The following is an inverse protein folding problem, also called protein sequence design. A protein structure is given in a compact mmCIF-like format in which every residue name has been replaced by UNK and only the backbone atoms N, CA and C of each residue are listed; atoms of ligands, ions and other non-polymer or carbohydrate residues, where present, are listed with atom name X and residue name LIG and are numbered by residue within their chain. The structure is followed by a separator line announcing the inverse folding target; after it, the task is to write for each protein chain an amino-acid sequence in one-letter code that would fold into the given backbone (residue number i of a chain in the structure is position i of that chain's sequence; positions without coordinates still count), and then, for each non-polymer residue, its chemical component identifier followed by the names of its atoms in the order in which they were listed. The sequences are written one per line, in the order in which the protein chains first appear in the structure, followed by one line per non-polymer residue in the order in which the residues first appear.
data_IF_630852344518
#
_entry.id   IF_630852344518
#
_cell.length_a   1.000
_cell.length_b   1.000
_cell.length_c   1.000
_cell.angle_alpha   90.00
_cell.angle_beta   90.00
_cell.angle_gamma   90.00
#
_symmetry.space_group_name_H-M   'P 1'
#
loop_
_entity.id
_entity.type
_entity.pdbx_description
1 polymer ?
#
# COMPACT_ATOMS: atom_id res chain seq x y z
N UNK A 1 -34.02 -6.40 13.88
CA UNK A 1 -32.74 -5.90 14.27
C UNK A 1 -31.76 -5.93 13.30
N UNK A 2 -32.11 -5.90 12.34
CA UNK A 2 -31.19 -5.99 11.27
C UNK A 2 -30.51 -4.47 10.27
N UNK A 3 -31.15 -3.10 10.38
CA UNK A 3 -31.30 -1.76 10.14
C UNK A 3 -29.78 -1.33 10.66
N UNK A 4 -29.54 -1.11 12.26
CA UNK A 4 -28.73 -0.52 13.31
C UNK A 4 -27.34 -1.23 13.14
N UNK A 5 -27.52 -2.57 12.38
CA UNK A 5 -25.40 -2.90 12.34
C UNK A 5 -25.06 -2.92 10.76
N UNK A 6 -26.35 -2.27 9.92
CA UNK A 6 -26.00 -2.37 8.46
C UNK A 6 -25.54 -0.65 8.90
N UNK A 7 -25.96 0.23 9.13
CA UNK A 7 -25.48 1.27 9.48
C UNK A 7 -23.89 1.95 10.00
N UNK A 8 -24.18 1.29 10.86
CA UNK A 8 -22.38 1.07 11.84
C UNK A 8 -21.19 0.56 10.81
N UNK A 9 -21.68 -0.24 10.02
CA UNK A 9 -20.56 -0.89 8.51
C UNK A 9 -20.38 0.08 8.08
N UNK A 10 -20.85 1.08 7.55
CA UNK A 10 -20.67 2.55 6.86
C UNK A 10 -19.63 3.15 7.23
N UNK A 11 -19.34 3.44 8.83
CA UNK A 11 -18.34 4.41 9.17
C UNK A 11 -16.79 3.51 9.43
N UNK A 12 -15.68 4.06 9.15
CA UNK A 12 -14.79 3.32 8.75
C UNK A 12 -14.36 4.12 10.43
N UNK A 13 -13.85 2.18 11.08
CA UNK A 13 -13.42 2.14 12.45
C UNK A 13 -12.87 3.30 12.68
N UNK A 14 -12.03 3.52 12.24
CA UNK A 14 -10.85 5.34 12.75
C UNK A 14 -11.85 6.51 12.62
N UNK A 15 -12.69 6.17 12.07
CA UNK A 15 -13.40 8.01 12.12
C UNK A 15 -14.04 7.69 14.02
N UNK A 16 -14.53 6.60 13.98
CA UNK A 16 -14.78 6.59 14.98
C UNK A 16 -14.55 6.54 16.56
N UNK A 17 -13.14 6.06 16.53
CA UNK A 17 -12.23 6.70 17.20
C UNK A 17 -11.63 7.79 17.88
N UNK A 18 -11.30 8.47 16.64
CA UNK A 18 -11.23 9.69 16.49
C UNK A 18 -12.40 10.16 17.31
N UNK A 19 -13.24 10.32 16.94
CA UNK A 19 -14.93 10.62 17.64
C UNK A 19 -14.77 10.33 19.31
N UNK A 20 -14.50 9.31 19.49
CA UNK A 20 -14.92 8.58 20.65
C UNK A 20 -13.32 9.52 21.91
N UNK A 21 -11.57 9.51 21.28
CA UNK A 21 -10.96 10.47 21.30
C UNK A 21 -11.58 11.48 21.40
N UNK A 22 -12.11 12.68 20.86
CA UNK A 22 -12.98 13.87 20.82
C UNK A 22 -13.64 13.84 22.21
N UNK A 23 -14.67 13.00 22.29
CA UNK A 23 -15.66 13.12 23.21
C UNK A 23 -15.12 13.16 24.50
N UNK A 24 -14.09 12.21 24.85
CA UNK A 24 -13.17 11.41 25.94
C UNK A 24 -12.79 13.10 26.27
N UNK A 25 -11.80 13.74 25.35
CA UNK A 25 -11.09 15.07 25.78
C UNK A 25 -12.17 16.23 26.38
N UNK A 26 -13.25 16.36 25.58
CA UNK A 26 -14.73 17.22 25.97
C UNK A 26 -15.18 17.02 27.34
N UNK A 27 -15.44 15.80 27.47
CA UNK A 27 -16.16 15.36 28.77
C UNK A 27 -14.99 15.42 30.02
N UNK A 28 -13.62 15.57 29.77
CA UNK A 28 -12.58 15.43 30.67
C UNK A 28 -12.31 16.57 31.11
N UNK A 29 -12.30 17.54 29.95
CA UNK A 29 -11.49 18.76 30.19
C UNK A 29 -12.87 19.83 31.79
N UNK A 30 -14.51 19.76 31.29
CA UNK A 30 -14.79 20.62 32.54
C UNK A 30 -14.99 19.59 33.37
N UNK A 31 -15.03 18.64 33.41
CA UNK A 31 -13.98 17.77 34.99
C UNK A 31 -12.84 18.26 35.42
N UNK A 32 -12.32 18.56 34.98
CA UNK A 32 -10.84 18.81 35.27
C UNK A 32 -11.16 19.75 36.05
N UNK A 33 -11.35 21.19 35.36
CA UNK A 33 -11.90 22.06 35.86
C UNK A 33 -12.31 22.47 36.84
N UNK A 34 -13.84 21.64 36.91
CA UNK A 34 -14.41 21.58 38.35
C UNK A 34 -13.91 20.92 39.41
N UNK A 35 -12.95 20.01 39.33
CA UNK A 35 -11.97 19.86 40.11
C UNK A 35 -11.06 20.59 40.77
N UNK A 36 -10.61 21.27 39.77
CA UNK A 36 -9.33 22.14 40.44
C UNK A 36 -10.32 23.56 40.99
N UNK A 37 -11.36 24.14 40.59
CA UNK A 37 -12.45 24.86 41.49
C UNK A 37 -13.00 24.38 42.88
N UNK A 38 -13.06 23.25 42.72
CA UNK A 38 -13.56 22.42 44.30
C UNK A 38 -12.51 22.64 45.53
N UNK A 39 -11.45 21.78 44.94
CA UNK A 39 -10.05 21.83 45.53
C UNK A 39 -9.48 23.32 46.10
N UNK A 40 -9.44 24.66 45.25
CA UNK A 40 -9.62 25.65 45.39
C UNK A 40 -10.37 26.45 46.67
N UNK A 41 -11.82 25.49 46.70
CA UNK A 41 -12.53 25.69 47.68
C UNK A 41 -12.47 24.78 48.76
N UNK A 42 -11.82 24.36 49.24
CA UNK A 42 -11.12 23.09 50.25
C UNK A 42 -12.12 21.78 50.21
N UNK A 43 -12.84 21.49 49.20
CA UNK A 43 -13.79 20.47 49.45
C UNK A 43 -13.11 19.63 48.61
N UNK A 44 -12.27 18.88 49.56
CA UNK A 44 -11.16 17.84 48.93
C UNK A 44 -11.76 16.87 47.94
N UNK A 45 -12.64 16.01 48.61
CA UNK A 45 -13.80 14.96 48.42
C UNK A 45 -14.61 15.26 47.22
N UNK A 46 -15.17 16.06 46.84
CA UNK A 46 -15.65 16.42 45.81
C UNK A 46 -14.52 16.49 44.61
N UNK A 47 -13.20 17.72 45.05
CA UNK A 47 -12.17 17.88 43.88
C UNK A 47 -11.91 16.29 43.63
N UNK A 48 -11.70 15.09 44.40
CA UNK A 48 -10.64 14.30 43.93
C UNK A 48 -11.99 13.08 43.06
N UNK A 49 -12.84 13.33 43.19
CA UNK A 49 -14.10 12.61 42.56
C UNK A 49 -14.01 12.94 41.33
N UNK A 50 -14.19 14.47 41.20
CA UNK A 50 -14.11 15.02 39.52
C UNK A 50 -12.86 14.74 39.03
N UNK A 51 -12.08 14.95 39.31
CA UNK A 51 -10.72 14.39 39.28
C UNK A 51 -10.49 13.29 38.05
N UNK A 52 -10.42 11.88 39.14
CA UNK A 52 -10.62 10.93 39.14
C UNK A 52 -11.20 10.44 37.58
N UNK A 53 -12.57 11.40 37.60
CA UNK A 53 -13.41 11.33 36.24
C UNK A 53 -13.07 11.72 35.58
N UNK A 54 -12.39 13.17 35.46
CA UNK A 54 -11.81 13.16 34.24
C UNK A 54 -10.61 12.51 34.17
N UNK A 55 -9.93 12.27 34.97
CA UNK A 55 -8.23 11.55 34.59
C UNK A 55 -9.12 10.21 33.76
N UNK A 56 -10.31 9.64 34.17
CA UNK A 56 -10.66 8.59 33.49
C UNK A 56 -11.19 8.30 32.16
N UNK A 57 -11.89 9.58 31.94
CA UNK A 57 -12.36 10.06 30.75
C UNK A 57 -10.61 10.55 29.33
N UNK A 58 -10.00 11.01 30.08
CA UNK A 58 -8.56 11.24 29.51
C UNK A 58 -8.40 9.78 29.25
N UNK A 59 -7.68 9.25 30.18
CA UNK A 59 -7.08 8.06 29.33
C UNK A 59 -7.77 6.99 28.15
N UNK A 60 -9.41 7.03 29.03
CA UNK A 60 -10.26 6.16 27.53
C UNK A 60 -10.18 7.35 26.08
N UNK A 61 -10.19 8.41 26.15
CA UNK A 61 -10.04 8.89 25.08
C UNK A 61 -8.66 9.06 24.43
N UNK A 62 -7.59 9.13 25.17
CA UNK A 62 -5.85 8.79 25.00
C UNK A 62 -5.95 7.49 24.04
N UNK A 63 -6.35 6.25 25.28
CA UNK A 63 -6.19 4.63 24.30
C UNK A 63 -7.22 4.70 23.12
N UNK A 64 -8.40 5.51 22.61
CA UNK A 64 -8.65 5.57 21.48
C UNK A 64 -8.30 5.97 20.59
N UNK A 65 -7.38 7.33 20.58
CA UNK A 65 -6.29 8.14 19.79
C UNK A 65 -5.56 7.53 19.59
N UNK A 66 -4.68 6.45 20.30
CA UNK A 66 -3.68 5.79 20.24
C UNK A 66 -3.74 4.15 19.70
N UNK A 67 -5.33 3.95 19.67
CA UNK A 67 -5.62 2.93 18.95
C UNK A 67 -5.95 3.84 16.85
N UNK A 68 -6.48 4.58 17.04
CA UNK A 68 -6.22 5.06 15.43
C UNK A 68 -5.29 5.48 14.75
N UNK A 69 -4.87 6.18 15.87
CA UNK A 69 -3.13 6.30 15.61
C UNK A 69 -1.99 5.18 14.61
N UNK A 70 -2.11 3.88 15.41
CA UNK A 70 -1.65 2.75 15.30
C UNK A 70 -2.40 2.21 13.49
N UNK A 71 -4.04 2.21 13.54
CA UNK A 71 -4.45 1.79 12.60
C UNK A 71 -4.33 2.35 11.02
N UNK A 72 -3.96 3.77 11.85
CA UNK A 72 -3.94 4.81 10.42
C UNK A 72 -2.14 4.46 9.84
N UNK A 73 -0.91 4.49 11.16
CA UNK A 73 -0.02 3.71 10.32
C UNK A 73 0.25 2.41 9.74
N UNK A 74 -0.54 1.56 10.76
CA UNK A 74 -0.66 0.45 9.78
C UNK A 74 -1.54 0.13 8.20
N UNK A 75 -2.08 0.98 7.72
CA UNK A 75 -3.05 1.06 6.39
C UNK A 75 -1.91 1.96 5.99
N UNK A 76 -1.15 2.67 6.26
CA UNK A 76 -0.38 3.58 5.61
C UNK A 76 0.97 2.87 4.85
N UNK A 77 1.00 1.68 6.12
CA UNK A 77 2.61 1.12 5.49
C UNK A 77 2.21 0.02 5.20
N UNK A 78 1.18 -0.74 4.80
CA UNK A 78 0.64 -1.78 4.01
C UNK A 78 -0.39 -1.25 2.99
N UNK A 79 -0.06 0.27 2.45
CA UNK A 79 -0.84 0.81 1.60
C UNK A 79 -0.09 -0.13 -0.23
N UNK A 80 -1.15 -0.57 -1.15
CA UNK A 80 -0.70 -0.77 -1.76
C UNK A 80 -1.64 -0.10 -3.25
N UNK A 81 -0.52 0.12 -4.32
CA UNK A 81 -1.33 0.84 -5.74
C UNK A 81 -1.02 0.34 -6.28
N UNK A 82 -2.18 0.12 -7.59
CA UNK A 82 -2.16 -0.47 -8.63
C UNK A 82 -1.08 1.05 -9.79
N UNK A 83 -0.23 -0.25 -10.07
CA UNK A 83 1.31 0.04 -11.14
C UNK A 83 0.32 -0.25 -12.37
N UNK A 84 -0.31 -1.79 -12.64
CA UNK A 84 -0.48 -1.96 -13.60
C UNK A 84 -1.50 -2.84 -13.87
N UNK A 85 -2.79 -2.78 -15.22
CA UNK A 85 -3.28 -4.30 -15.13
C UNK A 85 -2.47 -5.12 -16.24
N UNK A 86 -2.89 -6.31 -16.61
CA UNK A 86 -2.18 -6.65 -17.75
C UNK A 86 -3.30 -8.60 -18.22
N UNK A 87 -3.08 -8.61 -19.04
CA UNK A 87 -4.06 -9.80 -19.70
C UNK A 87 -3.42 -10.54 -20.71
N UNK A 88 -3.16 -11.19 -20.93
CA UNK A 88 -2.71 -12.73 -21.36
C UNK A 88 -3.50 -13.09 -22.94
N UNK A 89 -3.23 -13.08 -24.29
CA UNK A 89 -3.87 -14.35 -25.20
C UNK A 89 -2.76 -14.45 -25.43
N UNK A 90 -2.89 -16.02 -25.48
CA UNK A 90 -2.03 -16.98 -26.35
C UNK A 90 -1.73 -17.04 -28.02
N UNK A 91 -1.31 -16.92 -28.51
CA UNK A 91 -0.85 -16.80 -29.82
C UNK A 91 -0.39 -18.20 -30.59
N UNK A 92 0.91 -18.59 -29.89
CA UNK A 92 1.28 -19.95 -30.43
C UNK A 92 1.65 -20.99 -28.70
N UNK A 93 2.07 -21.68 -28.81
CA UNK A 93 3.11 -22.44 -27.92
C UNK A 93 4.10 -21.76 -27.41
N UNK A 94 3.99 -21.34 -25.99
CA UNK A 94 4.64 -20.46 -24.85
C UNK A 94 4.90 -19.22 -25.64
N UNK A 95 4.00 -18.52 -26.69
CA UNK A 95 4.22 -17.40 -27.07
C UNK A 95 2.91 -16.35 -26.70
N UNK A 96 2.87 -15.35 -26.16
CA UNK A 96 1.41 -14.78 -25.59
C UNK A 96 1.54 -13.32 -26.33
N UNK A 97 0.32 -12.63 -26.49
CA UNK A 97 0.23 -11.45 -26.65
C UNK A 97 -0.11 -10.80 -25.30
N UNK A 98 0.63 -9.88 -24.77
CA UNK A 98 0.59 -9.41 -23.57
C UNK A 98 0.02 -8.04 -23.47
N UNK A 99 -1.32 -7.57 -23.13
CA UNK A 99 -1.53 -6.05 -22.99
C UNK A 99 -1.44 -6.09 -21.59
N UNK A 100 -0.57 -4.67 -21.48
CA UNK A 100 -0.28 -3.81 -19.93
C UNK A 100 -1.05 -2.51 -20.18
N UNK A 101 -2.11 -2.42 -18.91
CA UNK A 101 -2.71 -0.76 -19.12
C UNK A 101 -2.08 -0.09 -17.54
N UNK A 102 -1.29 1.08 -17.48
CA UNK A 102 -0.78 1.55 -16.39
C UNK A 102 -1.74 2.53 -16.42
N UNK A 103 -2.38 3.45 -14.92
CA UNK A 103 -3.51 4.29 -14.93
C UNK A 103 -2.64 5.29 -15.67
N UNK A 104 -3.33 6.19 -16.23
CA UNK A 104 -3.63 7.22 -16.84
C UNK A 104 -2.64 7.04 -18.32
N UNK A 105 -2.40 6.01 -18.89
CA UNK A 105 -1.60 5.72 -19.91
C UNK A 105 -2.59 4.96 -20.77
N UNK A 106 -2.07 4.66 -21.86
CA UNK A 106 -3.01 4.25 -23.17
C UNK A 106 -2.65 2.66 -23.07
N UNK A 107 -3.11 1.94 -23.55
CA UNK A 107 -2.58 0.35 -23.67
C UNK A 107 -1.74 -0.01 -24.26
N UNK A 108 -0.68 -0.56 -23.74
CA UNK A 108 0.81 -1.16 -24.88
C UNK A 108 0.49 -2.70 -24.67
N UNK A 109 0.87 -3.35 -26.19
CA UNK A 109 0.65 -4.56 -26.58
C UNK A 109 2.48 -4.99 -26.57
N UNK A 110 2.57 -6.53 -26.00
CA UNK A 110 3.91 -6.82 -26.09
C UNK A 110 3.52 -8.30 -26.68
N UNK A 111 4.25 -9.27 -27.48
CA UNK A 111 4.63 -10.46 -27.86
C UNK A 111 6.18 -10.70 -26.58
N UNK A 112 5.19 -11.49 -25.66
CA UNK A 112 6.48 -12.22 -25.09
C UNK A 112 6.42 -13.84 -24.97
N UNK A 113 7.32 -14.52 -24.77
CA UNK A 113 7.57 -15.94 -24.77
C UNK A 113 7.92 -16.25 -23.64
N UNK A 114 7.35 -17.71 -23.21
CA UNK A 114 8.15 -18.11 -22.23
C UNK A 114 7.14 -19.06 -21.35
N UNK A 115 7.52 -19.86 -20.27
CA UNK A 115 5.96 -19.94 -19.97
C UNK A 115 5.80 -19.01 -18.85
N UNK A 116 6.63 -18.04 -18.29
CA UNK A 116 6.34 -16.98 -17.23
C UNK A 116 6.45 -15.69 -18.15
N UNK A 117 6.02 -14.54 -17.50
CA UNK A 117 6.06 -13.33 -17.58
C UNK A 117 6.69 -12.26 -16.46
N UNK A 118 7.62 -11.60 -16.42
CA UNK A 118 8.40 -11.07 -15.58
C UNK A 118 7.96 -9.17 -15.82
N UNK A 119 7.94 -8.54 -14.86
CA UNK A 119 7.78 -7.05 -15.11
C UNK A 119 8.91 -6.36 -13.86
N UNK A 120 9.82 -5.53 -14.27
CA UNK A 120 10.79 -4.67 -13.44
C UNK A 120 10.06 -3.36 -13.60
N UNK A 121 10.50 -3.45 -11.93
CA UNK A 121 10.48 -1.40 -11.76
C UNK A 121 11.61 -1.36 -10.59
N UNK A 122 12.00 -0.08 -10.77
CA UNK A 122 12.70 0.62 -10.09
C UNK A 122 11.53 1.38 -8.70
N UNK A 123 11.98 1.12 -7.24
CA UNK A 123 11.45 1.69 -6.23
C UNK A 123 12.14 2.75 -5.31
N UNK A 124 11.50 3.72 -5.44
CA UNK A 124 12.05 4.84 -3.88
C UNK A 124 11.03 4.15 -2.74
N UNK A 125 11.56 4.13 -2.01
CA UNK A 125 11.20 3.79 -0.57
C UNK A 125 11.29 4.66 0.41
N UNK A 126 10.09 5.31 0.97
CA UNK A 126 10.16 6.13 2.34
C UNK A 126 10.33 5.27 3.55
N UNK A 127 11.00 6.92 4.38
CA UNK A 127 11.09 6.04 5.52
C UNK A 127 9.55 5.30 6.16
N UNK A 128 9.47 5.05 7.48
CA UNK A 128 8.05 5.08 7.66
C UNK A 128 7.32 5.68 8.42
N UNK A 129 8.30 6.86 9.05
CA UNK A 129 7.52 8.16 9.25
C UNK A 129 7.16 9.30 8.04
N UNK A 130 7.48 8.98 7.06
CA UNK A 130 7.44 9.85 6.17
C UNK A 130 6.16 9.12 5.12
N UNK A 131 5.76 8.13 4.99
CA UNK A 131 4.86 7.30 4.42
C UNK A 131 3.83 7.35 5.26
N UNK A 132 3.98 7.11 7.22
CA UNK A 132 2.59 7.42 7.81
C UNK A 132 2.00 9.06 7.44
N UNK A 133 3.06 10.21 7.18
CA UNK A 133 2.65 11.56 6.71
C UNK A 133 2.00 11.84 5.37
N UNK A 134 1.88 10.27 4.55
CA UNK A 134 1.05 10.45 3.73
C UNK A 134 2.25 10.43 2.55
N UNK A 135 3.26 10.61 2.59
CA UNK A 135 4.40 10.08 1.16
C UNK A 135 4.36 8.23 0.60
N UNK A 136 3.41 8.33 -0.37
CA UNK A 136 3.42 7.10 -1.09
C UNK A 136 4.98 6.55 -2.01
N UNK A 137 4.94 5.25 -2.07
CA UNK A 137 6.11 5.01 -2.38
C UNK A 137 6.26 5.21 -4.21
N UNK A 138 6.88 5.92 -4.39
CA UNK A 138 7.23 5.98 -5.64
C UNK A 138 8.27 5.05 -6.43
N UNK A 139 7.50 4.71 -7.52
CA UNK A 139 8.07 3.29 -8.54
C UNK A 139 7.79 4.27 -10.02
N UNK A 140 8.71 3.39 -10.97
CA UNK A 140 8.52 3.57 -12.78
C UNK A 140 9.16 2.05 -12.95
N UNK A 141 8.15 1.80 -13.87
CA UNK A 141 7.90 0.22 -14.46
C UNK A 141 9.38 0.64 -15.81
N UNK A 142 10.22 -0.35 -15.75
CA UNK A 142 11.23 -0.05 -16.39
C UNK A 142 10.93 -1.34 -17.62
N UNK A 143 10.98 -2.60 -17.19
CA UNK A 143 10.66 -3.27 -18.42
C UNK A 143 9.64 -4.57 -18.40
N UNK A 144 9.51 -5.50 -19.45
CA UNK A 144 8.55 -6.61 -18.96
C UNK A 144 8.96 -7.60 -20.21
N UNK A 145 8.98 -8.74 -19.42
CA UNK A 145 10.18 -9.70 -20.28
C UNK A 145 9.31 -11.33 -19.98
N UNK A 146 9.40 -12.05 -21.10
CA UNK A 146 9.76 -13.39 -21.09
C UNK A 146 10.33 -14.50 -20.10
N UNK A 147 9.96 -15.67 -19.67
CA UNK A 147 10.93 -16.17 -18.59
C UNK A 147 10.34 -17.74 -18.90
N UNK A 148 11.56 -18.27 -18.80
CA UNK A 148 11.10 -20.11 -18.61
C UNK A 148 11.40 -20.70 -17.45
N UNK A 149 10.51 -21.27 -17.40
CA UNK A 149 10.49 -22.12 -16.17
C UNK A 149 11.73 -23.15 -15.67
N UNK A 150 12.28 -23.60 -17.05
CA UNK A 150 13.49 -24.86 -16.86
C UNK A 150 14.66 -23.87 -17.06
N UNK A 151 16.01 -23.89 -16.47
CA UNK A 151 16.95 -23.23 -16.48
C UNK A 151 18.00 -23.32 -18.09
N UNK A 152 17.58 -24.29 -18.32
CA UNK A 152 18.55 -24.30 -19.25
C UNK A 152 17.71 -23.58 -20.44
N UNK A 153 16.60 -24.09 -20.68
CA UNK A 153 15.70 -23.08 -21.97
C UNK A 153 15.94 -21.22 -21.80
N UNK A 154 15.55 -21.09 -20.10
CA UNK A 154 16.05 -19.78 -19.72
C UNK A 154 17.59 -19.29 -20.54
N UNK A 155 18.22 -20.21 -20.68
CA UNK A 155 19.69 -19.89 -21.17
C UNK A 155 19.97 -19.76 -22.59
N UNK A 156 19.30 -20.43 -23.37
CA UNK A 156 19.33 -21.16 -24.70
C UNK A 156 18.19 -20.51 -25.68
N UNK A 157 16.82 -20.66 -24.99
CA UNK A 157 15.66 -20.21 -25.99
C UNK A 157 15.52 -18.91 -26.07
N UNK A 158 14.87 -18.47 -26.93
CA UNK A 158 14.91 -17.37 -27.58
C UNK A 158 14.27 -16.18 -26.60
N UNK A 159 14.83 -15.31 -25.77
CA UNK A 159 13.85 -14.90 -24.67
C UNK A 159 13.64 -13.13 -25.38
N UNK A 160 12.16 -12.53 -25.11
CA UNK A 160 11.57 -11.43 -25.28
C UNK A 160 11.89 -10.63 -24.07
N UNK A 161 12.11 -9.16 -24.35
CA UNK A 161 12.24 -8.30 -23.00
C UNK A 161 11.99 -6.75 -23.92
N UNK A 162 11.21 -6.25 -23.63
CA UNK A 162 10.72 -5.07 -23.86
C UNK A 162 10.41 -3.95 -23.12
N UNK A 163 11.44 -2.38 -23.76
CA UNK A 163 11.63 -1.55 -22.57
C UNK A 163 9.95 -1.13 -22.01
N UNK A 164 9.73 -0.49 -21.02
CA UNK A 164 8.74 0.33 -20.29
C UNK A 164 8.89 1.44 -20.31
N UNK A 165 9.77 2.27 -19.84
CA UNK A 165 10.43 3.60 -19.63
C UNK A 165 10.70 4.25 -20.60
N UNK A 166 9.81 5.45 -20.72
CA UNK A 166 10.30 6.38 -22.06
C UNK A 166 11.48 7.12 -21.71
N UNK A 167 12.32 7.69 -22.30
CA UNK A 167 13.06 8.57 -22.12
C UNK A 167 12.94 10.19 -22.52
N UNK A 168 11.52 10.22 -22.32
CA UNK A 168 10.99 11.37 -22.42
C UNK A 168 10.49 11.86 -21.00
N UNK A 169 11.13 11.27 -19.81
CA UNK A 169 10.98 12.12 -18.77
C UNK A 169 12.00 13.15 -18.39
N UNK A 170 11.49 14.47 -18.20
CA UNK A 170 12.61 15.56 -18.34
C UNK A 170 13.13 15.91 -17.02
N UNK A 171 13.28 15.15 -16.01
CA UNK A 171 13.86 14.66 -14.80
C UNK A 171 12.93 13.31 -14.76
N UNK A 172 14.91 13.07 -14.70
CA UNK A 172 14.83 10.97 -13.68
C UNK A 172 15.11 11.43 -12.48
N UNK A 173 13.64 11.96 -11.43
CA UNK A 173 13.68 11.58 -10.21
C UNK A 173 14.43 10.67 -9.13
N UNK A 174 14.86 9.18 -9.94
CA UNK A 174 15.86 8.10 -9.45
C UNK A 174 17.19 8.59 -9.56
N UNK A 175 17.11 9.64 -10.68
CA UNK A 175 18.93 9.83 -10.73
C UNK A 175 19.14 11.29 -9.79
N UNK A 176 18.29 11.92 -9.52
CA UNK A 176 18.09 13.08 -8.47
C UNK A 176 18.40 12.24 -7.09
N UNK A 177 17.08 11.06 -6.97
CA UNK A 177 17.02 10.39 -5.69
C UNK A 177 18.64 10.14 -5.23
N UNK A 178 19.14 9.28 -6.35
CA UNK A 178 20.07 8.28 -6.15
C UNK A 178 21.57 9.55 -5.96
N UNK A 179 21.75 10.89 -6.68
CA UNK A 179 22.87 11.75 -5.97
C UNK A 179 22.19 12.37 -4.86
N UNK A 180 21.30 12.82 -4.28
CA UNK A 180 21.05 13.65 -3.44
C UNK A 180 20.13 12.73 -2.01
N UNK A 181 20.26 11.28 -2.21
CA UNK A 181 19.49 10.90 -0.72
C UNK A 181 20.66 10.68 0.37
N UNK A 182 21.17 11.27 0.15
CA UNK A 182 22.49 11.85 1.48
C UNK A 182 21.62 13.16 2.30
N UNK A 183 20.96 13.94 1.20
CA UNK A 183 20.45 15.03 1.41
C UNK A 183 19.24 14.68 1.76
N UNK A 184 18.32 13.94 1.42
CA UNK A 184 17.00 13.69 1.95
C UNK A 184 16.45 12.63 2.68
N UNK A 185 16.53 13.26 4.40
CA UNK A 185 16.72 12.31 5.30
C UNK A 185 15.50 11.40 5.18
N UNK A 186 14.35 11.84 4.78
CA UNK A 186 13.32 10.78 4.36
C UNK A 186 13.44 9.61 3.68
N UNK A 187 14.30 9.97 2.55
CA UNK A 187 14.67 8.07 1.87
C UNK A 187 15.22 6.98 2.59
N UNK A 188 14.39 6.33 2.19
CA UNK A 188 14.86 4.71 3.00
C UNK A 188 15.88 4.31 2.37
N UNK A 189 15.23 3.75 1.02
CA UNK A 189 16.43 2.49 -0.07
C UNK A 189 15.57 2.93 -1.85
N UNK A 190 16.34 3.12 -2.36
CA UNK A 190 16.64 3.15 -3.77
C UNK A 190 16.55 1.57 -4.40
N UNK A 191 16.07 0.65 -5.24
CA UNK A 191 16.17 -0.69 -5.97
C UNK A 191 14.99 -1.13 -6.48
N UNK A 192 16.21 -2.06 -7.09
CA UNK A 192 15.20 -2.76 -8.34
C UNK A 192 14.76 -3.64 -7.85
N UNK A 193 13.06 -3.55 -8.09
CA UNK A 193 12.40 -4.99 -7.70
C UNK A 193 11.63 -5.84 -8.85
N UNK A 194 11.44 -7.19 -9.12
CA UNK A 194 10.89 -7.97 -10.33
C UNK A 194 9.85 -8.84 -9.67
N UNK A 195 8.70 -8.74 -10.44
CA UNK A 195 7.93 -10.24 -10.09
C UNK A 195 7.34 -10.54 -11.82
N UNK A 196 7.00 -11.88 -11.55
CA UNK A 196 6.62 -12.93 -12.11
C UNK A 196 5.60 -13.51 -11.92
N UNK A 197 4.97 -14.04 -12.66
CA UNK A 197 3.89 -15.37 -12.59
C UNK A 197 3.61 -15.96 -13.89
N UNK A 198 2.88 -16.73 -13.93
CA UNK A 198 2.87 -17.83 -15.11
C UNK A 198 2.14 -17.36 -16.54
N UNK A 199 1.78 -17.89 -17.30
CA UNK A 199 1.73 -17.27 -18.73
C UNK A 199 0.26 -18.52 -18.87
N UNK A 200 -0.80 -18.08 -19.07
CA UNK A 200 -1.62 -18.83 -19.48
C UNK A 200 -3.03 -18.24 -20.41
N UNK A 201 -3.71 -18.98 -21.23
CA UNK A 201 -4.58 -18.38 -21.98
C UNK A 201 -5.68 -17.42 -21.67
N UNK A 202 -6.39 -16.36 -21.77
CA UNK A 202 -7.45 -15.91 -20.99
C UNK A 202 -6.83 -15.10 -19.49
N UNK A 203 -5.59 -15.07 -19.27
CA UNK A 203 -5.68 -14.85 -18.02
C UNK A 203 -4.96 -13.20 -17.22
N UNK A 204 -5.61 -12.61 -16.24
CA UNK A 204 -5.61 -11.15 -15.89
C UNK A 204 -5.11 -11.16 -14.76
N UNK A 205 -4.06 -10.07 -14.93
CA UNK A 205 -3.27 -10.00 -13.90
C UNK A 205 -3.38 -8.46 -13.19
N UNK A 206 -3.17 -7.98 -11.57
CA UNK A 206 -3.06 -6.55 -11.88
C UNK A 206 -1.86 -6.37 -10.66
N UNK A 207 -0.83 -5.64 -11.64
CA UNK A 207 0.75 -5.41 -10.50
C UNK A 207 0.22 -4.05 -9.63
N UNK A 208 0.59 -4.37 -8.51
CA UNK A 208 0.69 -3.49 -7.44
C UNK A 208 1.72 -2.90 -7.12
N UNK A 209 2.19 -2.11 -6.11
CA UNK A 209 3.12 -1.83 -6.01
C UNK A 209 3.14 -1.15 -4.09
N UNK A 210 4.27 -1.66 -3.56
CA UNK A 210 4.44 -1.12 -1.80
C UNK A 210 5.58 -0.88 -1.28
N UNK A 211 5.73 -0.72 -0.25
CA UNK A 211 7.37 -0.28 0.12
C UNK A 211 8.02 -1.75 0.12
N UNK A 212 7.50 -2.79 -0.08
CA UNK A 212 8.34 -4.08 -0.19
C UNK A 212 8.51 -4.74 -1.56
N UNK A 213 7.77 -3.26 -2.72
CA UNK A 213 8.53 -3.85 -4.19
C UNK A 213 7.11 -4.08 -4.72
N UNK A 214 7.38 -5.02 -6.12
CA UNK A 214 6.02 -5.23 -6.47
C UNK A 214 5.22 -6.33 -6.21
N UNK A 215 3.92 -6.66 -6.49
CA UNK A 215 2.76 -7.80 -6.04
C UNK A 215 2.42 -8.37 -7.09
N UNK A 216 2.57 -9.53 -8.26
CA UNK A 216 1.49 -9.48 -8.85
C UNK A 216 0.07 -10.43 -8.40
N UNK A 217 -0.91 -10.17 -8.60
CA UNK A 217 -2.48 -10.73 -7.90
C UNK A 217 -3.23 -11.26 -9.60
N UNK A 218 -3.94 -11.98 -9.68
CA UNK A 218 -4.70 -12.79 -9.77
C UNK A 218 -5.53 -11.89 -10.14
N UNK A 219 -6.49 -11.61 -11.31
CA UNK A 219 -7.13 -10.76 -11.31
C UNK A 219 -9.10 -11.89 -11.87
N UNK A 220 -8.54 -12.65 -12.45
CA UNK A 220 -9.41 -13.46 -12.80
C UNK A 220 -9.44 -15.40 -12.44
N UNK A 221 -10.48 -16.16 -13.03
CA UNK A 221 -10.41 -17.24 -12.26
C UNK A 221 -9.30 -18.12 -13.49
N UNK A 222 -9.07 -17.48 -14.56
CA UNK A 222 -7.68 -18.33 -15.04
C UNK A 222 -6.10 -17.84 -14.86
N UNK A 223 -6.31 -17.03 -14.30
CA UNK A 223 -5.08 -16.49 -13.21
C UNK A 223 -4.58 -17.32 -12.03
N UNK A 224 -6.32 -17.46 -11.05
CA UNK A 224 -5.73 -17.89 -9.72
C UNK A 224 -5.36 -19.45 -10.03
N UNK A 225 -6.23 -20.02 -11.02
CA UNK A 225 -5.80 -21.66 -11.55
C UNK A 225 -4.12 -21.29 -11.99
N UNK A 226 -3.73 -20.64 -12.84
CA UNK A 226 -2.28 -20.81 -13.07
C UNK A 226 -1.18 -20.78 -11.89
N UNK A 227 -1.88 -19.97 -11.12
CA UNK A 227 -0.73 -19.47 -9.82
C UNK A 227 -0.91 -21.02 -8.85
N UNK A 228 -1.98 -21.22 -8.84
CA UNK A 228 -2.59 -22.17 -8.00
C UNK A 228 -1.73 -23.65 -8.11
N UNK A 229 -1.66 -23.70 -9.65
CA UNK A 229 -0.74 -24.66 -9.93
C UNK A 229 0.48 -24.74 -9.99
N UNK A 230 1.21 -23.49 -10.06
CA UNK A 230 2.45 -23.05 -10.35
C UNK A 230 3.43 -23.62 -9.60
N UNK A 231 4.33 -24.70 -9.91
CA UNK A 231 5.28 -26.11 -8.60
C UNK A 231 6.54 -25.06 -9.09
#
# INVERSE_FOLDING_TARGET
MSGTVQWLAQFDPRSLLVGFAAIGVLIALPLEILALRRLAQIRIVGGAFYFLLGAFFLLLGVAAGLVAASLHGYKRLTHEQVAAKVSLRQLSERQYALTLEAPGSAPRHFDVRGDEWQIDARVLKWRPAATIAGFDTLYRLERISGRYGDVIQERTAPRTVHALATDDELVDLWAVAKRYHTYVPMVDALYGSGAYVPMIEGAEYTVTVSASGLVIRPGNDAARKAVGGWK
#
